data_IF_638815391455
#
_entry.id   IF_638815391455
#
_cell.length_a   1.000
_cell.length_b   1.000
_cell.length_c   1.000
_cell.angle_alpha   90.00
_cell.angle_beta   90.00
_cell.angle_gamma   90.00
#
_symmetry.space_group_name_H-M   'P 1'
#
loop_
_entity.id
_entity.type
_entity.pdbx_description
1 polymer ?
#
# COMPACT_ATOMS: atom_id res chain seq x y z
N UNK A 1 3.07 -13.97 70.09
CA UNK A 1 3.87 -14.90 70.76
C UNK A 1 5.06 -15.26 70.06
N UNK A 2 5.79 -15.04 70.21
CA UNK A 2 7.51 -15.67 69.98
C UNK A 2 8.05 -16.00 68.72
N UNK A 3 8.53 -15.39 67.96
CA UNK A 3 9.61 -15.55 67.78
C UNK A 3 10.56 -16.31 67.54
N UNK A 4 11.94 -16.52 66.55
CA UNK A 4 12.92 -16.01 66.30
C UNK A 4 13.41 -16.86 65.23
N UNK A 5 14.09 -15.79 64.31
CA UNK A 5 15.73 -15.98 64.34
C UNK A 5 16.27 -16.79 63.64
N UNK A 6 16.83 -16.87 62.76
CA UNK A 6 18.30 -16.74 62.44
C UNK A 6 18.94 -17.33 61.44
N UNK A 7 19.56 -16.47 59.99
CA UNK A 7 20.96 -15.98 60.14
C UNK A 7 21.65 -17.32 59.33
N UNK A 8 22.62 -16.31 58.64
CA UNK A 8 23.36 -16.91 57.63
C UNK A 8 23.45 -18.23 56.84
N UNK A 9 24.36 -18.08 55.54
CA UNK A 9 25.74 -17.95 55.10
C UNK A 9 25.60 -18.16 53.74
N UNK A 10 26.52 -17.00 53.21
CA UNK A 10 27.24 -17.15 52.21
C UNK A 10 27.34 -18.48 51.10
N UNK A 11 27.63 -18.66 49.97
CA UNK A 11 28.53 -19.26 49.35
C UNK A 11 28.55 -18.66 47.85
N UNK A 12 29.51 -17.62 47.34
CA UNK A 12 30.09 -17.96 46.02
C UNK A 12 30.66 -19.17 45.31
N UNK A 13 30.07 -19.38 43.99
CA UNK A 13 30.88 -19.79 43.00
C UNK A 13 29.87 -19.21 41.83
N UNK A 14 30.53 -18.16 41.21
CA UNK A 14 30.78 -18.16 39.75
C UNK A 14 30.99 -19.10 38.70
N UNK A 15 30.28 -18.90 38.07
CA UNK A 15 30.63 -19.48 36.65
C UNK A 15 29.82 -18.79 35.61
N UNK A 16 30.60 -18.19 34.79
CA UNK A 16 30.31 -17.52 33.23
C UNK A 16 28.67 -17.87 32.36
N UNK A 17 29.02 -16.45 31.97
CA UNK A 17 28.16 -16.01 30.82
C UNK A 17 28.26 -16.76 29.44
N UNK A 18 26.71 -17.28 28.99
CA UNK A 18 26.77 -17.57 27.64
C UNK A 18 25.53 -16.48 26.85
N UNK A 19 26.16 -15.23 26.43
CA UNK A 19 25.18 -14.53 25.97
C UNK A 19 25.06 -14.90 24.50
N UNK A 20 23.71 -15.70 24.54
CA UNK A 20 22.77 -15.29 23.26
C UNK A 20 22.13 -14.70 23.14
N UNK A 21 22.87 -13.34 22.43
CA UNK A 21 21.85 -12.13 21.58
C UNK A 21 21.55 -12.87 20.40
N UNK A 22 20.34 -12.98 20.96
CA UNK A 22 18.50 -13.24 20.29
C UNK A 22 18.97 -11.85 19.39
N UNK A 23 19.21 -11.09 18.15
CA UNK A 23 19.15 -10.01 17.63
C UNK A 23 17.78 -10.02 16.98
N UNK A 24 16.70 -9.54 17.50
CA UNK A 24 15.48 -9.41 17.19
C UNK A 24 15.39 -8.13 16.82
N UNK A 25 16.10 -8.66 15.34
CA UNK A 25 16.34 -7.02 14.15
C UNK A 25 14.41 -6.70 13.64
N UNK A 26 13.99 -5.56 14.93
CA UNK A 26 12.81 -5.16 14.84
C UNK A 26 12.57 -4.35 13.45
N UNK A 27 11.52 -4.46 12.89
CA UNK A 27 11.14 -3.72 11.49
C UNK A 27 11.45 -2.18 11.76
N UNK A 28 12.34 -1.97 10.90
CA UNK A 28 13.33 -0.47 10.94
C UNK A 28 11.39 0.09 10.48
N UNK A 29 10.81 1.19 11.19
CA UNK A 29 9.74 1.49 10.72
C UNK A 29 10.04 2.85 9.94
N UNK A 30 10.00 2.64 8.62
CA UNK A 30 9.17 3.63 7.49
C UNK A 30 8.83 4.89 8.35
N UNK A 31 9.27 5.89 8.32
CA UNK A 31 8.58 6.95 8.58
C UNK A 31 8.13 7.27 7.14
N UNK A 32 7.02 7.18 6.93
CA UNK A 32 6.56 7.60 5.21
C UNK A 32 6.26 9.17 5.60
N UNK A 33 7.37 9.66 4.85
CA UNK A 33 7.27 11.41 4.87
C UNK A 33 5.68 11.69 4.19
N UNK A 34 5.28 12.47 5.46
CA UNK A 34 4.05 13.29 5.33
C UNK A 34 3.95 14.39 4.89
N UNK A 35 4.14 14.34 3.27
CA UNK A 35 4.19 15.80 2.82
C UNK A 35 3.12 16.15 2.88
N UNK A 36 3.08 17.46 3.50
CA UNK A 36 1.43 17.90 3.86
C UNK A 36 1.40 18.14 2.66
N UNK A 37 0.15 18.04 2.63
CA UNK A 37 -0.45 18.12 1.15
C UNK A 37 -1.23 19.36 0.93
N UNK A 38 -1.24 20.44 0.08
CA UNK A 38 -1.49 21.69 -0.12
C UNK A 38 -3.33 21.85 0.25
N UNK A 39 -3.81 22.37 0.76
CA UNK A 39 -5.35 22.58 0.30
C UNK A 39 -5.32 23.59 -0.81
N UNK A 40 -6.50 23.00 -1.41
CA UNK A 40 -6.72 23.84 -2.91
C UNK A 40 -8.25 23.86 -2.40
N UNK A 41 -9.08 25.32 -3.18
CA UNK A 41 -10.36 25.54 -3.34
C UNK A 41 -11.02 24.43 -4.67
N UNK A 42 -12.26 23.89 -4.05
CA UNK A 42 -12.80 23.19 -4.96
C UNK A 42 -12.72 21.58 -4.33
N UNK A 43 -12.71 20.63 -4.95
CA UNK A 43 -12.41 19.71 -5.16
C UNK A 43 -11.57 18.91 -5.38
N UNK A 44 -10.55 18.31 -4.71
CA UNK A 44 -9.04 17.37 -4.94
C UNK A 44 -9.10 16.79 -5.24
N UNK A 45 -7.64 16.07 -5.59
CA UNK A 45 -7.80 14.62 -6.02
C UNK A 45 -5.97 14.38 -6.03
N UNK A 46 -5.08 14.21 -4.58
CA UNK A 46 -4.04 13.89 -4.50
C UNK A 46 -3.49 12.42 -4.27
N UNK A 47 -3.28 11.47 -4.90
CA UNK A 47 -2.67 10.37 -4.72
C UNK A 47 -1.02 9.96 -3.89
N UNK A 48 -0.89 9.15 -3.10
CA UNK A 48 0.05 8.78 -2.52
C UNK A 48 1.39 8.52 -3.72
N UNK A 49 1.25 7.87 -4.83
CA UNK A 49 1.18 7.31 -5.67
C UNK A 49 0.68 7.43 -6.92
N UNK A 50 0.81 7.86 -7.95
CA UNK A 50 0.41 7.67 -9.44
C UNK A 50 0.41 6.61 -10.51
N UNK A 51 1.76 5.99 -10.25
CA UNK A 51 2.35 4.67 -10.65
C UNK A 51 2.52 3.49 -9.59
N UNK A 52 1.76 2.44 -10.05
CA UNK A 52 1.99 0.75 -9.17
C UNK A 52 3.02 0.23 -10.63
N UNK A 53 4.25 0.28 -9.40
CA UNK A 53 4.69 -1.37 -10.14
C UNK A 53 4.37 -2.02 -9.95
N UNK A 54 4.09 -3.92 -10.35
CA UNK A 54 3.50 -5.02 -9.87
C UNK A 54 5.24 -5.69 -10.33
N UNK A 55 6.02 -5.31 -10.25
CA UNK A 55 7.16 -5.95 -10.90
C UNK A 55 6.97 -7.12 -11.55
N UNK A 56 7.29 -8.22 -11.33
CA UNK A 56 7.48 -9.32 -11.53
C UNK A 56 6.22 -10.29 -11.39
N UNK A 57 4.82 -10.92 -12.23
CA UNK A 57 3.96 -11.07 -11.33
C UNK A 57 3.70 -12.61 -12.01
N UNK A 58 3.41 -13.30 -11.37
CA UNK A 58 3.60 -15.33 -12.09
C UNK A 58 1.43 -14.95 -12.83
N UNK A 59 1.84 -15.87 -14.01
CA UNK A 59 0.78 -16.43 -14.81
C UNK A 59 -0.59 -16.43 -13.73
N UNK A 60 -1.44 -16.00 -13.93
CA UNK A 60 -2.66 -16.06 -13.27
C UNK A 60 -2.74 -15.71 -11.68
N UNK A 61 -1.63 -15.00 -11.90
CA UNK A 61 -1.63 -14.31 -10.11
C UNK A 61 -2.74 -13.31 -10.01
N UNK A 62 -2.88 -13.08 -8.81
CA UNK A 62 -3.92 -11.98 -8.22
C UNK A 62 -3.54 -10.46 -8.86
N UNK A 63 -4.23 -9.83 -9.83
CA UNK A 63 -3.93 -8.60 -10.53
C UNK A 63 -4.42 -7.37 -10.42
N UNK A 64 -4.71 -7.49 -8.38
CA UNK A 64 -5.52 -6.95 -8.21
C UNK A 64 -4.47 -5.82 -7.44
N UNK A 65 -4.36 -4.51 -7.56
CA UNK A 65 -3.71 -3.71 -6.73
C UNK A 65 -4.78 -2.31 -6.56
N UNK A 66 -4.42 -1.37 -5.81
CA UNK A 66 -4.96 -0.08 -4.84
C UNK A 66 -4.64 0.92 -4.89
N UNK A 67 -4.69 2.17 -5.55
CA UNK A 67 -3.89 3.78 -5.65
C UNK A 67 -5.04 4.09 -4.39
N UNK A 68 -4.40 4.88 -3.69
CA UNK A 68 -4.73 5.85 -2.32
C UNK A 68 -4.73 6.92 -2.58
N UNK A 69 -6.12 7.81 -2.22
CA UNK A 69 -5.74 9.42 -2.45
C UNK A 69 -6.43 10.05 -1.20
N UNK A 70 -6.21 11.49 -1.41
CA UNK A 70 -7.13 12.07 -0.36
C UNK A 70 -7.76 13.03 -0.76
N UNK A 71 -8.98 13.47 -0.80
CA UNK A 71 -9.37 15.05 -0.77
C UNK A 71 -8.87 16.27 -0.15
N UNK A 72 -7.92 16.54 -0.81
CA UNK A 72 -7.07 18.01 -0.55
C UNK A 72 -8.00 19.26 -0.68
N UNK A 73 -9.31 19.16 -1.32
CA UNK A 73 -10.13 20.24 -1.99
C UNK A 73 -10.65 20.65 -0.04
N UNK A 74 -11.56 22.06 -0.47
CA UNK A 74 -12.72 21.85 0.82
C UNK A 74 -14.35 21.60 0.22
N UNK A 75 -14.29 21.27 -1.09
CA UNK A 75 -15.83 20.81 -1.37
C UNK A 75 -15.65 19.41 -1.08
N UNK A 76 -16.50 18.41 -1.34
CA UNK A 76 -17.00 16.92 -1.69
C UNK A 76 -16.19 16.85 -2.95
N UNK A 77 -15.87 15.61 -3.08
CA UNK A 77 -15.20 15.19 -4.50
C UNK A 77 -15.94 14.16 -5.24
N UNK A 78 -16.48 13.97 -6.26
CA UNK A 78 -16.75 13.04 -6.73
C UNK A 78 -16.50 12.77 -7.82
N UNK A 79 -16.33 11.03 -8.08
CA UNK A 79 -15.56 10.16 -9.30
C UNK A 79 -16.78 9.73 -10.16
N UNK A 80 -16.44 10.59 -11.84
CA UNK A 80 -18.08 10.05 -12.36
C UNK A 80 -17.66 9.03 -13.44
N UNK A 81 -16.63 8.76 -13.47
CA UNK A 81 -16.17 7.27 -14.22
C UNK A 81 -14.39 7.31 -13.53
N UNK A 82 -14.19 5.98 -14.37
CA UNK A 82 -12.74 5.10 -14.27
C UNK A 82 -12.59 3.97 -15.54
N UNK A 83 -11.92 4.50 -16.19
CA UNK A 83 -12.09 3.70 -17.53
C UNK A 83 -10.35 3.24 -17.74
N UNK A 84 -10.36 2.05 -17.52
CA UNK A 84 -9.04 1.55 -18.00
C UNK A 84 -8.49 1.69 -19.48
N UNK A 85 -7.22 1.47 -20.11
CA UNK A 85 -6.94 1.66 -21.22
C UNK A 85 -6.87 0.71 -22.78
N UNK A 86 -7.27 -0.40 -21.84
CA UNK A 86 -7.64 -2.01 -22.39
C UNK A 86 -8.69 -2.84 -21.39
N UNK A 87 -9.79 -3.67 -22.17
CA UNK A 87 -10.13 -4.13 -21.44
C UNK A 87 -9.36 -5.65 -20.26
N UNK A 88 -7.72 -5.44 -20.41
CA UNK A 88 -7.42 -5.98 -19.28
C UNK A 88 -6.90 -5.30 -18.25
N UNK A 89 -7.92 -4.25 -17.92
CA UNK A 89 -7.58 -3.64 -17.01
C UNK A 89 -8.90 -2.79 -16.62
N UNK A 90 -9.34 -3.51 -15.43
CA UNK A 90 -10.39 -3.20 -15.19
C UNK A 90 -10.54 -2.34 -14.23
N UNK A 91 -10.97 -1.39 -13.79
CA UNK A 91 -11.04 -0.34 -12.34
C UNK A 91 -12.27 -0.26 -11.43
N UNK A 92 -12.28 -0.15 -10.31
CA UNK A 92 -13.19 0.23 -9.52
C UNK A 92 -13.13 1.44 -8.07
N UNK A 93 -13.73 2.05 -8.12
CA UNK A 93 -14.02 3.37 -7.79
C UNK A 93 -14.97 4.24 -6.62
N UNK A 94 -14.91 4.34 -5.64
CA UNK A 94 -16.25 4.63 -4.59
C UNK A 94 -17.58 5.73 -5.66
N UNK A 95 -18.47 5.79 -5.27
CA UNK A 95 -19.60 5.76 -6.10
C UNK A 95 -19.98 7.00 -5.40
N UNK A 96 -19.78 6.92 -3.38
CA UNK A 96 -19.84 7.70 -2.84
C UNK A 96 -19.22 9.48 -2.66
N UNK A 97 -19.83 10.29 -2.49
CA UNK A 97 -19.09 12.27 -2.33
C UNK A 97 -17.70 11.52 -1.15
N UNK A 98 -16.70 11.62 -1.57
CA UNK A 98 -15.55 12.08 -0.26
C UNK A 98 -15.07 13.05 -0.10
N UNK A 99 -15.66 12.86 1.32
CA UNK A 99 -15.44 14.21 2.23
C UNK A 99 -14.23 15.03 1.64
N UNK A 100 -14.14 16.75 2.16
CA UNK A 100 -13.21 16.90 2.61
C UNK A 100 -12.21 16.91 3.55
N UNK A 101 -10.77 16.19 3.24
CA UNK A 101 -9.31 15.63 4.17
C UNK A 101 -9.84 14.41 4.08
N UNK A 102 -10.70 13.23 3.33
CA UNK A 102 -10.97 11.92 3.53
C UNK A 102 -10.14 11.57 2.35
N UNK A 103 -10.18 10.41 2.78
CA UNK A 103 -9.38 9.29 1.78
C UNK A 103 -10.05 8.26 1.20
N UNK A 104 -9.96 7.95 -0.34
CA UNK A 104 -10.31 6.62 -0.86
C UNK A 104 -9.78 5.68 -1.80
N UNK A 105 -9.88 4.93 -2.25
CA UNK A 105 -9.46 3.56 -2.72
C UNK A 105 -9.58 3.89 -4.07
N UNK A 106 -8.64 3.50 -5.51
CA UNK A 106 -9.42 3.21 -6.72
C UNK A 106 -8.72 1.64 -6.80
N UNK A 107 -9.48 0.78 -6.72
CA UNK A 107 -8.79 -0.39 -7.15
C UNK A 107 -8.75 -0.29 -8.87
N UNK A 108 -7.69 -1.47 -9.38
CA UNK A 108 -7.69 -1.55 -10.49
C UNK A 108 -6.83 -3.14 -10.43
N UNK A 109 -7.92 -3.78 -11.11
CA UNK A 109 -6.98 -5.37 -11.71
C UNK A 109 -6.40 -5.20 -12.96
N UNK A 110 -5.34 -5.61 -13.07
CA UNK A 110 -4.75 -6.24 -13.92
C UNK A 110 -5.41 -7.86 -14.14
N UNK A 111 -5.41 -8.20 -16.35
CA UNK A 111 -5.40 -9.46 -16.28
C UNK A 111 -3.73 -9.95 -16.49
N UNK A 112 -3.71 -11.12 -15.58
CA UNK A 112 -2.36 -11.72 -15.53
C UNK A 112 -2.47 -12.83 -16.07
N UNK A 113 -3.51 -13.51 -17.32
CA UNK A 113 -2.93 -14.33 -17.78
C UNK A 113 -2.43 -14.31 -19.35
N UNK A 114 -2.31 -13.03 -19.34
CA UNK A 114 -1.38 -12.61 -20.09
C UNK A 114 0.19 -13.11 -20.00
N UNK A 115 0.23 -14.06 -20.53
CA UNK A 115 1.42 -15.01 -19.93
C UNK A 115 2.76 -13.99 -20.85
N UNK A 116 4.08 -14.03 -20.46
CA UNK A 116 5.27 -13.69 -21.25
C UNK A 116 4.84 -12.29 -21.52
N UNK A 117 4.40 -11.20 -21.23
CA UNK A 117 4.30 -10.35 -21.58
C UNK A 117 4.56 -9.22 -20.60
N UNK A 118 5.24 -7.93 -21.13
CA UNK A 118 5.16 -6.87 -19.86
C UNK A 118 3.94 -5.73 -20.53
N UNK A 119 3.67 -5.35 -19.33
CA UNK A 119 2.78 -4.47 -19.78
C UNK A 119 2.87 -2.80 -19.00
N UNK A 120 2.75 -1.65 -19.91
CA UNK A 120 2.56 -0.44 -19.48
C UNK A 120 0.97 0.05 -19.50
N UNK A 121 0.00 0.15 -18.24
CA UNK A 121 -1.44 0.60 -18.71
C UNK A 121 -1.92 1.62 -17.85
N UNK A 122 -2.90 2.32 -19.02
CA UNK A 122 -3.63 3.80 -18.08
C UNK A 122 -4.96 3.09 -17.56
N UNK A 123 -5.48 3.90 -16.77
CA UNK A 123 -6.52 4.35 -15.99
C UNK A 123 -6.48 5.89 -15.76
N UNK A 124 -7.89 6.42 -16.72
CA UNK A 124 -8.57 7.78 -16.40
C UNK A 124 -9.23 7.57 -15.52
N UNK A 125 -8.99 8.54 -14.44
CA UNK A 125 -10.74 9.15 -13.90
C UNK A 125 -11.04 10.44 -14.35
N UNK A 126 -12.36 10.77 -13.82
CA UNK A 126 -13.34 11.45 -14.90
C UNK A 126 -13.80 12.19 -13.18
N UNK A 127 -13.62 13.10 -12.94
CA UNK A 127 -14.17 13.43 -11.55
C UNK A 127 -14.41 15.41 -11.56
N UNK A 128 -15.36 16.05 -10.41
CA UNK A 128 -15.81 17.07 -10.27
C UNK A 128 -14.49 17.75 -9.40
N UNK A 129 -13.44 17.28 -9.82
CA UNK A 129 -11.92 18.05 -8.86
C UNK A 129 -11.66 19.33 -9.91
N UNK A 130 -10.74 20.15 -9.40
CA UNK A 130 -10.23 21.29 -9.92
C UNK A 130 -9.74 20.83 -11.25
N UNK A 131 -8.93 19.55 -11.32
CA UNK A 131 -8.23 18.85 -12.13
C UNK A 131 -9.36 17.93 -12.91
N UNK A 132 -10.37 17.97 -13.38
CA UNK A 132 -11.20 16.84 -13.90
C UNK A 132 -10.78 15.81 -14.03
N UNK A 133 -9.91 15.77 -14.73
CA UNK A 133 -9.28 14.16 -15.07
C UNK A 133 -7.60 13.93 -14.71
N UNK A 134 -7.98 12.72 -14.11
CA UNK A 134 -6.63 12.23 -13.74
C UNK A 134 -5.98 10.73 -14.09
N UNK A 135 -5.05 10.97 -14.60
CA UNK A 135 -4.28 9.21 -15.46
C UNK A 135 -3.47 8.57 -14.30
N UNK A 136 -3.81 7.39 -13.95
CA UNK A 136 -2.98 6.69 -13.16
C UNK A 136 -2.25 5.52 -14.08
N UNK A 137 -1.01 5.08 -13.47
CA UNK A 137 -0.08 3.87 -14.56
C UNK A 137 -0.13 2.51 -13.63
N UNK A 138 -0.06 1.22 -14.76
CA UNK A 138 0.29 0.16 -13.94
C UNK A 138 1.48 0.22 -15.14
N UNK A 139 2.01 -0.56 -14.40
CA UNK A 139 3.40 -1.77 -15.13
C UNK A 139 3.79 -2.82 -14.53
N UNK A 140 4.11 -3.41 -15.53
CA UNK A 140 4.81 -4.31 -14.63
C UNK A 140 5.08 -5.94 -15.84
N UNK A 141 5.25 -7.15 -15.57
CA UNK A 141 5.86 -8.00 -16.22
C UNK A 141 4.82 -9.43 -16.01
N UNK A 142 4.26 -10.23 -16.60
CA UNK A 142 3.56 -11.65 -16.49
C UNK A 142 4.80 -12.44 -16.87
N UNK A 143 5.22 -13.54 -16.13
CA UNK A 143 5.70 -14.30 -16.50
C UNK A 143 5.16 -15.70 -16.89
N UNK A 144 5.80 -16.24 -18.02
CA UNK A 144 5.36 -16.79 -18.93
C UNK A 144 4.66 -18.42 -18.13
N UNK A 145 4.30 -18.82 -18.93
CA UNK A 145 3.24 -19.94 -18.17
C UNK A 145 3.85 -20.98 -17.68
N UNK A 146 4.81 -21.31 -18.15
CA UNK A 146 5.86 -22.72 -18.07
C UNK A 146 6.81 -22.39 -17.17
N UNK A 147 7.01 -20.85 -16.48
CA UNK A 147 8.04 -20.15 -15.25
C UNK A 147 7.13 -21.10 -14.04
N UNK A 148 6.11 -20.87 -13.89
CA UNK A 148 5.16 -21.08 -12.66
C UNK A 148 5.39 -22.34 -12.45
N UNK A 149 5.36 -23.11 -12.75
CA UNK A 149 5.18 -25.00 -12.76
C UNK A 149 7.06 -25.49 -11.89
N UNK A 150 7.75 -24.29 -12.38
CA UNK A 150 9.40 -24.72 -11.36
C UNK A 150 9.58 -24.58 -9.86
#
# INVERSE_FOLDING_TARGET
MKKIITLALLLVVGVTASNAQETSKAPKKIKAKTTAVAKIEGAGMVFQTETIDYGTVAYNSDGKREFIFTNNGNKPLIITNAQGSCGCTVPTYPREPIAPGAKGVIGVKYDTSRAGQSFNKTVTLTTNAVEPTKVLTIKGNVLAADAAKS
#
